data_IF_942755218400
#
_entry.id   IF_942755218400
#
_cell.length_a   1.000
_cell.length_b   1.000
_cell.length_c   1.000
_cell.angle_alpha   90.00
_cell.angle_beta   90.00
_cell.angle_gamma   90.00
#
_symmetry.space_group_name_H-M   'P 1'
#
loop_
_entity.id
_entity.type
_entity.pdbx_description
1 polymer ?
#
# COMPACT_ATOMS: atom_id res chain seq x y z
N UNK A 1 9.78 20.99 -3.68
CA UNK A 1 8.42 19.80 -4.22
C UNK A 1 7.30 20.08 -3.89
N UNK A 2 6.23 20.74 -4.93
CA UNK A 2 4.79 21.04 -4.33
C UNK A 2 4.14 19.78 -3.33
N UNK A 3 3.29 20.40 -2.84
CA UNK A 3 2.39 19.04 -1.98
C UNK A 3 1.95 18.27 -2.63
N UNK A 4 1.16 18.74 -3.87
CA UNK A 4 0.75 17.75 -4.94
C UNK A 4 1.88 16.83 -5.90
N UNK A 5 3.02 17.59 -5.59
CA UNK A 5 4.05 16.43 -6.29
C UNK A 5 3.97 15.61 -5.91
N UNK A 6 4.24 15.51 -4.52
CA UNK A 6 4.95 14.65 -3.56
C UNK A 6 3.57 13.64 -2.86
N UNK A 7 2.60 13.74 -3.11
CA UNK A 7 1.23 12.98 -3.08
C UNK A 7 1.10 12.22 -4.10
N UNK A 8 1.18 13.13 -5.34
CA UNK A 8 1.03 12.06 -6.40
C UNK A 8 2.55 11.02 -6.59
N UNK A 9 3.87 11.53 -6.44
CA UNK A 9 4.87 10.66 -6.22
C UNK A 9 4.02 9.21 -4.98
N UNK A 10 4.04 9.38 -4.28
CA UNK A 10 3.68 9.05 -2.76
C UNK A 10 2.97 7.63 -3.58
N UNK A 11 1.49 8.17 -3.95
CA UNK A 11 0.64 7.35 -5.11
C UNK A 11 1.04 6.43 -6.13
N UNK A 12 2.20 6.85 -6.57
CA UNK A 12 2.37 6.30 -7.89
C UNK A 12 3.29 4.89 -7.06
N UNK A 13 4.35 5.36 -6.48
CA UNK A 13 5.15 4.64 -6.04
C UNK A 13 4.15 3.56 -4.82
N UNK A 14 3.46 3.54 -3.94
CA UNK A 14 2.44 2.77 -4.14
C UNK A 14 1.51 2.15 -4.67
N UNK A 15 1.11 2.31 -5.84
CA UNK A 15 0.35 1.98 -6.64
C UNK A 15 1.67 0.43 -7.21
N UNK A 16 2.88 1.33 -7.80
CA UNK A 16 3.61 0.26 -8.76
C UNK A 16 3.84 -0.89 -7.85
N UNK A 17 4.19 -0.49 -6.12
CA UNK A 17 5.24 -1.59 -5.67
C UNK A 17 4.16 -2.62 -5.50
N UNK A 18 2.76 -2.69 -5.04
CA UNK A 18 1.71 -3.77 -5.33
C UNK A 18 1.62 -4.51 -6.19
N UNK A 19 1.31 -3.64 -7.43
CA UNK A 19 1.72 -4.03 -8.95
C UNK A 19 2.81 -5.03 -8.72
N UNK A 20 3.87 -4.67 -8.28
CA UNK A 20 4.66 -5.34 -8.88
C UNK A 20 5.24 -6.59 -7.85
N UNK A 21 4.88 -6.54 -6.76
CA UNK A 21 4.48 -7.80 -5.72
C UNK A 21 3.46 -8.58 -6.28
N UNK A 22 2.41 -7.93 -6.39
CA UNK A 22 1.27 -8.73 -7.12
C UNK A 22 1.67 -10.19 -8.09
N UNK A 23 2.67 -9.42 -9.52
CA UNK A 23 3.22 -10.04 -10.70
C UNK A 23 3.34 -11.24 -9.87
N UNK A 24 4.80 -10.77 -9.40
CA UNK A 24 5.75 -11.91 -8.51
C UNK A 24 5.03 -12.82 -6.88
N UNK A 25 3.99 -12.25 -6.91
CA UNK A 25 3.46 -13.38 -5.61
C UNK A 25 2.48 -14.10 -6.41
N UNK A 26 2.60 -15.62 -5.49
CA UNK A 26 1.57 -16.35 -5.54
C UNK A 26 0.41 -16.20 -5.53
N UNK A 27 0.23 -15.43 -4.61
CA UNK A 27 -1.40 -14.77 -3.96
C UNK A 27 -1.61 -13.78 -4.84
N UNK A 28 -3.11 -12.94 -4.86
CA UNK A 28 -3.06 -12.08 -5.97
C UNK A 28 -3.24 -11.08 -4.40
N UNK A 29 -3.06 -9.48 -5.36
CA UNK A 29 -2.79 -8.31 -4.23
C UNK A 29 -3.53 -7.25 -4.73
N UNK A 30 -4.22 -6.30 -4.06
CA UNK A 30 -4.23 -4.86 -4.42
C UNK A 30 -5.36 -4.42 -3.48
N UNK A 31 -5.14 -3.03 -3.59
CA UNK A 31 -5.09 -1.69 -2.50
C UNK A 31 -7.23 -1.70 -2.62
N UNK A 32 -7.62 -1.74 -1.51
CA UNK A 32 -8.73 -1.78 -1.19
C UNK A 32 -9.24 -0.53 -0.13
N UNK A 33 -10.48 -0.22 -0.86
CA UNK A 33 -10.74 0.99 0.51
C UNK A 33 -12.02 0.13 1.48
N UNK A 34 -12.42 -0.34 1.04
CA UNK A 34 -13.34 -1.13 1.83
C UNK A 34 -12.65 -2.09 2.90
N UNK A 35 -12.44 -1.57 4.59
CA UNK A 35 -12.12 -2.17 5.96
C UNK A 35 -12.23 -3.43 5.85
N UNK A 36 -13.57 -4.00 5.84
CA UNK A 36 -13.84 -5.58 6.09
C UNK A 36 -12.65 -6.54 4.93
N UNK A 37 -12.28 -5.68 3.52
CA UNK A 37 -11.52 -6.38 2.76
C UNK A 37 -9.85 -6.60 2.82
N UNK A 38 -9.48 -5.58 4.20
CA UNK A 38 -8.39 -5.43 4.50
C UNK A 38 -7.34 -6.41 5.29
N UNK A 39 -6.74 -6.95 4.27
CA UNK A 39 -5.72 -8.06 5.20
C UNK A 39 -4.64 -7.42 5.94
N UNK A 40 -4.32 -6.48 5.41
CA UNK A 40 -3.19 -5.62 5.80
C UNK A 40 -3.47 -4.11 5.93
N UNK A 41 -3.10 -2.92 6.74
CA UNK A 41 -3.54 -1.76 7.30
C UNK A 41 -2.05 -1.41 7.49
N UNK A 42 -1.75 -0.05 6.88
CA UNK A 42 -0.58 0.73 6.84
C UNK A 42 -0.98 2.12 7.12
N UNK A 43 -0.81 3.08 8.39
CA UNK A 43 -0.58 4.57 8.44
C UNK A 43 0.72 4.89 8.58
N UNK A 44 1.13 6.01 7.52
CA UNK A 44 2.22 6.28 7.18
C UNK A 44 2.15 7.46 7.75
N UNK A 45 2.82 8.62 8.98
CA UNK A 45 3.51 9.34 9.01
C UNK A 45 4.64 9.95 7.91
N UNK A 46 4.06 11.36 7.45
CA UNK A 46 4.80 12.22 6.51
C UNK A 46 4.69 13.27 7.05
N UNK A 47 6.29 13.46 7.33
CA UNK A 47 6.58 15.24 7.91
C UNK A 47 7.25 15.84 6.54
N UNK A 48 6.72 17.00 6.22
CA UNK A 48 7.73 18.07 5.69
C UNK A 48 8.17 18.78 6.23
N UNK A 49 9.53 19.06 6.59
CA UNK A 49 10.07 19.96 7.36
C UNK A 49 10.91 21.14 6.34
N UNK A 50 9.94 22.38 6.09
CA UNK A 50 10.34 23.77 5.67
C UNK A 50 12.24 23.83 6.24
N UNK A 51 12.95 24.06 5.83
CA UNK A 51 14.46 24.04 6.13
C UNK A 51 14.20 25.89 5.65
N UNK A 52 13.94 26.98 6.37
CA UNK A 52 14.47 27.74 6.13
C UNK A 52 15.71 28.18 6.84
N UNK A 53 16.84 27.62 6.31
CA UNK A 53 18.28 27.66 6.83
C UNK A 53 19.29 28.22 6.16
N UNK A 54 19.93 28.97 5.56
CA UNK A 54 20.85 29.53 4.55
C UNK A 54 21.94 28.40 4.39
N UNK A 55 21.44 28.23 3.00
CA UNK A 55 22.96 27.75 1.97
C UNK A 55 22.88 26.24 2.60
N UNK A 56 22.36 25.29 1.51
CA UNK A 56 23.21 23.45 1.39
C UNK A 56 21.79 23.02 1.38
N UNK A 57 21.04 22.38 0.33
CA UNK A 57 20.66 21.19 -0.14
C UNK A 57 19.20 20.22 0.62
N UNK A 58 17.99 20.63 0.32
CA UNK A 58 17.11 20.62 0.70
C UNK A 58 17.12 19.25 0.39
N UNK A 59 16.79 18.27 1.49
CA UNK A 59 16.91 16.75 1.13
C UNK A 59 16.15 16.31 2.40
N UNK A 60 14.76 15.52 1.99
CA UNK A 60 14.01 14.71 2.51
C UNK A 60 14.77 13.94 3.21
N UNK A 61 14.37 14.30 4.98
CA UNK A 61 14.76 13.82 6.08
C UNK A 61 13.52 12.66 6.70
N UNK A 62 13.18 11.56 6.60
CA UNK A 62 12.78 10.35 7.55
C UNK A 62 13.43 10.60 8.63
N UNK A 63 12.64 11.06 9.93
CA UNK A 63 13.16 10.55 11.19
C UNK A 63 12.60 9.96 11.90
N UNK A 64 13.23 8.65 11.98
CA UNK A 64 13.29 7.53 13.00
C UNK A 64 13.11 8.32 14.53
N UNK A 65 11.99 8.65 15.34
CA UNK A 65 11.64 8.96 16.35
C UNK A 65 12.52 7.49 17.74
N UNK A 66 13.77 7.92 18.04
CA UNK A 66 14.35 7.31 18.88
C UNK A 66 14.13 8.04 20.41
N UNK A 67 13.42 7.55 21.27
CA UNK A 67 12.96 8.07 22.35
C UNK A 67 14.41 7.97 23.33
N UNK A 68 14.82 9.23 23.72
CA UNK A 68 16.12 9.63 23.87
C UNK A 68 16.24 10.84 24.40
N UNK A 69 15.78 11.76 25.42
CA UNK A 69 15.91 12.43 26.21
C UNK A 69 17.18 13.67 26.10
N UNK A 70 16.76 14.06 24.94
CA UNK A 70 17.61 14.57 24.59
C UNK A 70 17.07 16.32 24.12
N UNK A 71 17.39 17.56 24.86
CA UNK A 71 16.82 18.73 24.95
C UNK A 71 16.92 19.03 23.40
N UNK A 72 16.53 18.85 22.32
CA UNK A 72 16.25 19.59 20.59
C UNK A 72 15.69 20.77 21.03
N UNK A 73 17.00 21.61 20.63
CA UNK A 73 16.20 23.48 20.49
C UNK A 73 15.30 23.41 19.79
N UNK A 74 14.12 24.15 20.40
CA UNK A 74 12.99 24.75 19.87
C UNK A 74 13.28 25.66 18.77
N UNK A 75 13.63 25.11 18.03
CA UNK A 75 13.39 26.03 15.90
C UNK A 75 12.00 25.25 16.18
N UNK A 76 11.19 26.42 16.04
CA UNK A 76 9.78 26.10 15.83
C UNK A 76 9.80 26.32 13.96
N UNK A 77 10.09 24.80 13.54
CA UNK A 77 9.74 24.66 12.41
C UNK A 77 8.35 24.16 12.05
N UNK A 78 8.09 25.25 11.54
CA UNK A 78 6.64 24.71 10.91
C UNK A 78 6.42 23.60 10.42
N UNK A 79 6.53 22.14 10.50
CA UNK A 79 6.30 21.13 10.65
C UNK A 79 4.84 20.71 10.18
N UNK A 80 4.32 20.62 8.72
CA UNK A 80 3.11 20.19 8.46
C UNK A 80 3.27 18.31 8.85
N UNK A 81 2.33 17.53 9.34
CA UNK A 81 2.60 16.30 9.33
C UNK A 81 1.36 15.86 8.62
N UNK A 82 1.51 15.04 7.71
CA UNK A 82 1.04 14.78 6.76
C UNK A 82 0.65 13.10 7.19
N UNK A 83 -0.68 12.32 6.81
CA UNK A 83 -0.94 10.78 7.42
C UNK A 83 -1.38 10.56 6.01
N UNK A 84 -1.13 9.88 5.57
CA UNK A 84 -1.74 8.43 4.46
C UNK A 84 -1.63 7.21 5.33
N UNK A 85 -3.19 7.21 5.07
CA UNK A 85 -3.39 5.18 5.39
C UNK A 85 -4.31 4.45 3.97
N UNK A 86 -3.54 3.87 3.83
CA UNK A 86 -4.07 2.54 3.23
C UNK A 86 -4.93 1.11 3.49
N UNK A 87 -4.52 0.55 3.00
CA UNK A 87 -5.10 -1.50 2.84
C UNK A 87 -4.69 -1.95 1.62
N UNK A 88 -4.11 -3.32 2.12
CA UNK A 88 -4.25 -4.23 1.25
C UNK A 88 -4.71 -5.06 0.99
N UNK A 89 -5.86 -5.91 0.17
CA UNK A 89 -6.26 -6.88 0.45
C UNK A 89 -5.84 -8.07 -0.17
N UNK A 90 -4.99 -9.24 0.32
CA UNK A 90 -4.38 -10.43 -0.13
C UNK A 90 -5.08 -11.64 -0.01
N UNK A 91 -5.26 -11.88 -1.23
CA UNK A 91 -6.22 -13.53 -1.10
C UNK A 91 -5.57 -14.47 -0.15
N UNK A 92 -6.59 -14.76 0.21
CA UNK A 92 -6.76 -16.20 1.28
C UNK A 92 -5.82 -17.64 0.23
N UNK A 93 -6.49 -17.40 -1.11
CA UNK A 93 -5.77 -18.74 -1.72
C UNK A 93 -4.69 -18.19 -2.40
N UNK A 94 -3.92 -18.83 -2.93
CA UNK A 94 -2.40 -19.18 -4.30
C UNK A 94 -3.49 -18.75 -5.71
N UNK A 95 -3.10 -17.94 -6.50
CA UNK A 95 -3.09 -18.23 -7.91
C UNK A 95 -3.28 -19.17 -8.53
N UNK A 96 -2.69 -20.41 -8.24
CA UNK A 96 -3.04 -22.31 -8.43
C UNK A 96 -3.85 -22.75 -8.04
N UNK A 97 -4.17 -22.31 -6.65
CA UNK A 97 -5.38 -22.70 -5.79
C UNK A 97 -6.75 -22.55 -6.16
N UNK A 98 -6.78 -21.09 -6.73
CA UNK A 98 -7.40 -20.42 -7.13
C UNK A 98 -8.02 -20.96 -8.56
N UNK A 99 -6.99 -20.88 -9.56
CA UNK A 99 -7.42 -21.79 -11.10
C UNK A 99 -7.99 -23.46 -10.79
N UNK A 100 -7.61 -24.34 -9.85
CA UNK A 100 -7.92 -25.21 -9.78
C UNK A 100 -9.26 -25.19 -9.29
N UNK A 101 -9.78 -24.69 -8.12
CA UNK A 101 -11.07 -24.47 -7.87
C UNK A 101 -12.22 -24.35 -8.69
N UNK A 102 -11.53 -22.77 -9.52
CA UNK A 102 -12.33 -22.76 -10.64
C UNK A 102 -12.91 -23.36 -11.90
N UNK A 103 -11.41 -24.50 -12.11
CA UNK A 103 -11.76 -25.97 -13.09
C UNK A 103 -12.73 -26.78 -12.47
N UNK A 104 -12.63 -27.15 -11.30
CA UNK A 104 -13.24 -28.02 -10.87
C UNK A 104 -14.80 -27.46 -10.96
N UNK A 105 -15.02 -26.05 -10.14
CA UNK A 105 -16.45 -25.68 -10.42
C UNK A 105 -16.82 -25.78 -11.83
N UNK A 106 -16.25 -24.89 -12.80
CA UNK A 106 -16.89 -25.38 -14.48
C UNK A 106 -16.89 -26.15 -14.70
N UNK A 107 -16.44 -28.00 -13.93
CA UNK A 107 -16.20 -29.16 -14.92
C UNK A 107 -17.71 -29.47 -14.31
N UNK A 108 -17.95 -29.01 -13.45
CA UNK A 108 -19.14 -30.12 -12.60
C UNK A 108 -20.18 -29.63 -12.69
N UNK A 109 -20.58 -28.09 -13.37
CA UNK A 109 -21.64 -27.08 -13.92
C UNK A 109 -21.74 -27.60 -15.24
N UNK A 110 -20.78 -27.90 -15.86
CA UNK A 110 -21.06 -28.69 -17.28
C UNK A 110 -21.49 -29.99 -17.19
N UNK A 111 -21.20 -31.11 -16.54
CA UNK A 111 -21.90 -32.15 -16.33
C UNK A 111 -23.10 -32.51 -15.82
N UNK A 112 -23.48 -30.82 -15.45
CA UNK A 112 -25.03 -31.04 -14.70
C UNK A 112 -25.62 -30.51 -15.84
N UNK A 113 -24.94 -29.69 -16.79
CA UNK A 113 -26.14 -29.49 -18.09
C UNK A 113 -25.85 -30.98 -18.74
N UNK A 114 -24.97 -31.01 -19.17
CA UNK A 114 -24.95 -32.53 -19.92
C UNK A 114 -26.24 -33.19 -19.61
N UNK A 115 -26.54 -34.32 -18.42
CA UNK A 115 -26.82 -34.88 -17.66
C UNK A 115 -28.56 -34.71 -17.87
N UNK A 116 -28.75 -33.41 -18.10
CA UNK A 116 -30.39 -32.93 -18.07
C UNK A 116 -30.66 -32.94 -19.75
N UNK A 117 -29.84 -32.96 -20.88
CA UNK A 117 -30.02 -33.20 -22.20
C UNK A 117 -29.98 -34.63 -22.50
N UNK A 118 -29.78 -35.56 -22.00
CA UNK A 118 -29.94 -37.22 -22.31
C UNK A 118 -31.35 -37.44 -21.45
#
# INVERSE_FOLDING_TARGET
MELKDFIKKVLTDLVESVEEIRESSKRDMHLTDSKDNRTVEFDIAVTVEDATSAAGKAGIKVFSIVEGGGNLSKESKNSSVSRIKFGVHIDSLTKEEDAQLSARTASQFRNNISNRYE
#
